data_IF_939506976622
#
_entry.id   IF_939506976622
#
_cell.length_a   1.000
_cell.length_b   1.000
_cell.length_c   1.000
_cell.angle_alpha   90.00
_cell.angle_beta   90.00
_cell.angle_gamma   90.00
#
_symmetry.space_group_name_H-M   'P 1'
#
loop_
_entity.id
_entity.type
_entity.pdbx_description
1 polymer ?
#
# COMPACT_ATOMS: atom_id res chain seq x y z
N UNK A 1 13.54 3.20 21.73
CA UNK A 1 13.05 1.84 21.74
C UNK A 1 12.69 2.07 20.18
N UNK A 2 13.26 1.46 19.45
CA UNK A 2 13.27 0.58 18.18
C UNK A 2 11.45 0.16 17.45
N UNK A 3 11.04 1.23 17.16
CA UNK A 3 9.39 0.75 16.46
C UNK A 3 9.59 -0.25 15.98
N UNK A 4 9.09 -1.19 16.06
CA UNK A 4 8.82 -2.44 16.04
C UNK A 4 8.79 -2.55 14.21
N UNK A 5 9.43 -2.40 13.40
CA UNK A 5 9.78 -2.53 12.19
C UNK A 5 9.00 -2.54 11.39
N UNK A 6 7.38 -2.55 10.72
CA UNK A 6 6.23 -3.02 10.25
C UNK A 6 6.69 -3.47 8.60
N UNK A 7 6.91 -4.30 8.53
CA UNK A 7 6.97 -5.22 7.25
C UNK A 7 5.63 -5.73 6.64
N UNK A 8 5.19 -4.93 5.37
CA UNK A 8 3.90 -5.04 4.77
C UNK A 8 4.30 -6.69 4.35
N UNK A 9 3.06 -7.13 4.08
CA UNK A 9 3.28 -8.62 3.58
C UNK A 9 3.19 -8.30 1.65
N UNK A 10 3.36 -9.85 1.20
CA UNK A 10 2.91 -9.61 0.15
C UNK A 10 1.72 -9.08 -1.00
N UNK A 11 0.82 -9.93 -0.34
CA UNK A 11 -0.57 -9.26 -0.40
C UNK A 11 -0.61 -7.87 -0.68
N UNK A 12 -0.59 -7.07 0.71
CA UNK A 12 -0.60 -5.90 0.91
C UNK A 12 0.18 -5.18 -0.08
N UNK A 13 0.82 -5.41 -0.41
CA UNK A 13 1.80 -4.55 -2.23
C UNK A 13 1.08 -5.02 -3.10
N UNK A 14 0.50 -6.34 -3.39
CA UNK A 14 -0.38 -6.49 -4.65
C UNK A 14 -1.51 -5.64 -4.79
N UNK A 15 -2.15 -5.53 -3.45
CA UNK A 15 -3.46 -4.80 -3.50
C UNK A 15 -2.90 -3.45 -3.91
N UNK A 16 -2.31 -2.66 -3.55
CA UNK A 16 -1.40 -1.52 -3.95
C UNK A 16 -1.64 -1.46 -5.78
N UNK A 17 -0.77 -2.75 -6.14
CA UNK A 17 -0.58 -2.55 -7.77
C UNK A 17 -1.78 -3.02 -8.00
N UNK A 18 -2.78 -3.67 -7.32
CA UNK A 18 -3.95 -4.24 -8.06
C UNK A 18 -4.67 -2.34 -8.15
N UNK A 19 -4.56 -1.58 -7.49
CA UNK A 19 -5.29 -0.36 -7.12
C UNK A 19 -4.70 0.58 -8.03
N UNK A 20 -3.56 0.40 -8.68
CA UNK A 20 -3.09 0.97 -9.27
C UNK A 20 -3.07 0.85 -10.78
N UNK A 21 -3.44 -0.69 -11.64
CA UNK A 21 -3.94 -1.35 -12.72
C UNK A 21 -5.06 -0.40 -12.60
N UNK A 22 -6.45 -0.07 -11.77
CA UNK A 22 -7.95 0.29 -12.19
C UNK A 22 -7.64 1.51 -12.95
N UNK A 23 -8.82 1.93 -13.23
CA UNK A 23 -8.93 3.11 -14.09
C UNK A 23 -9.52 4.78 -13.48
N UNK A 24 -8.31 6.05 -14.04
CA UNK A 24 -8.25 6.76 -13.18
C UNK A 24 -9.46 7.41 -12.38
N UNK A 25 -10.56 7.18 -12.72
CA UNK A 25 -11.49 7.95 -12.64
C UNK A 25 -12.01 6.56 -11.00
N UNK A 26 -11.39 5.54 -11.11
CA UNK A 26 -11.94 5.09 -9.79
C UNK A 26 -11.00 4.86 -8.75
N UNK A 27 -9.57 5.36 -9.03
CA UNK A 27 -8.56 5.88 -7.83
C UNK A 27 -9.15 7.22 -7.42
N UNK A 28 -9.95 7.89 -8.00
CA UNK A 28 -10.25 9.07 -7.69
C UNK A 28 -11.54 9.45 -6.31
N UNK A 29 -12.36 8.34 -6.98
CA UNK A 29 -13.76 7.92 -6.37
C UNK A 29 -13.25 6.85 -4.95
N UNK A 30 -12.08 6.31 -4.82
CA UNK A 30 -11.34 5.07 -3.65
C UNK A 30 -9.84 5.73 -3.45
N UNK A 31 -9.43 6.62 -2.50
CA UNK A 31 -8.32 6.76 -1.95
C UNK A 31 -7.53 5.31 -1.68
N UNK A 32 -6.40 4.90 -1.82
CA UNK A 32 -5.61 3.99 -2.03
C UNK A 32 -5.78 4.06 0.03
N UNK A 33 -5.14 4.63 0.84
CA UNK A 33 -4.93 4.74 2.71
C UNK A 33 -6.31 4.33 2.74
N UNK A 34 -7.15 4.95 2.94
CA UNK A 34 -8.46 4.26 2.99
C UNK A 34 -8.91 2.64 2.68
N UNK A 35 -8.41 2.74 1.57
CA UNK A 35 -8.54 0.90 0.85
C UNK A 35 -7.88 0.46 1.78
N UNK A 36 -6.09 0.24 1.78
CA UNK A 36 -5.61 -0.56 3.08
C UNK A 36 -6.18 -0.41 4.06
N UNK A 37 -6.52 0.58 4.84
CA UNK A 37 -6.96 0.40 6.34
C UNK A 37 -8.00 -0.29 6.54
N UNK A 38 -8.85 0.07 5.66
CA UNK A 38 -10.62 -1.21 5.69
C UNK A 38 -9.91 -2.14 5.49
N UNK A 39 -9.57 -2.59 4.43
CA UNK A 39 -8.98 -4.29 4.38
C UNK A 39 -8.10 -4.98 5.02
N UNK A 40 -7.41 -4.12 5.43
CA UNK A 40 -5.72 -4.94 6.23
C UNK A 40 -5.66 -4.61 8.06
N UNK A 41 -6.82 -3.89 8.28
CA UNK A 41 -7.04 -2.92 9.51
C UNK A 41 -5.71 -2.00 10.22
N UNK A 42 -4.79 -1.55 8.91
CA UNK A 42 -3.98 -0.80 9.00
C UNK A 42 -3.92 0.62 9.63
N UNK A 43 -3.17 1.27 10.53
CA UNK A 43 -3.11 2.58 10.85
C UNK A 43 -2.57 3.33 9.52
N UNK A 44 -2.89 4.65 9.41
CA UNK A 44 -2.53 5.06 8.53
C UNK A 44 -0.42 5.24 8.42
N UNK A 45 -0.04 5.42 9.16
CA UNK A 45 1.15 5.17 9.27
C UNK A 45 1.49 3.72 7.94
N UNK A 46 1.13 2.84 8.45
CA UNK A 46 1.42 1.46 8.28
C UNK A 46 0.92 1.61 7.10
N UNK A 47 -0.38 2.18 5.99
CA UNK A 47 -0.83 1.84 5.10
C UNK A 47 0.34 2.78 3.76
N UNK A 48 0.76 4.21 4.15
CA UNK A 48 2.18 4.90 4.00
C UNK A 48 3.48 3.71 3.65
N UNK A 49 3.32 2.98 4.82
CA UNK A 49 4.62 2.26 4.42
C UNK A 49 4.61 1.05 3.52
N UNK A 50 3.44 0.29 3.36
CA UNK A 50 2.68 -0.65 2.18
C UNK A 50 3.13 0.25 0.78
N UNK A 51 2.48 1.43 0.94
CA UNK A 51 2.71 2.06 -0.31
C UNK A 51 4.34 2.73 -0.84
N UNK A 52 4.81 3.05 0.15
CA UNK A 52 6.40 3.39 0.40
C UNK A 52 7.12 2.09 -0.16
N UNK A 53 6.90 0.87 0.27
CA UNK A 53 7.27 -0.14 -0.22
C UNK A 53 7.07 -0.80 -1.71
N UNK A 54 6.03 -0.71 -1.97
CA UNK A 54 5.60 -1.18 -3.64
C UNK A 54 6.01 -0.44 -4.36
N UNK A 55 6.84 0.50 -4.06
CA UNK A 55 7.78 1.68 -5.05
C UNK A 55 8.54 1.08 -5.10
N UNK A 56 9.55 0.41 -3.96
CA UNK A 56 10.97 -0.15 -3.49
C UNK A 56 11.19 -1.40 -4.24
N UNK A 57 10.26 -2.52 -4.22
CA UNK A 57 9.68 -3.20 -5.01
C UNK A 57 9.92 -3.24 -6.62
N UNK A 58 8.91 -2.27 -6.98
CA UNK A 58 8.29 -2.07 -8.43
C UNK A 58 9.06 -1.37 -9.27
N UNK A 59 9.59 -0.50 -8.48
CA UNK A 59 10.53 0.57 -9.82
C UNK A 59 12.35 0.66 -9.46
N UNK A 60 12.59 -0.30 -8.77
CA UNK A 60 14.12 -0.67 -8.44
C UNK A 60 14.70 -1.94 -7.99
N UNK A 61 13.82 -3.11 -8.35
CA UNK A 61 13.80 -4.43 -8.45
C UNK A 61 14.65 -4.68 -9.96
N UNK A 62 15.79 -4.13 -9.83
CA UNK A 62 16.32 -4.77 -11.01
C UNK A 62 16.89 -6.97 -11.18
#
# INVERSE_FOLDING_TARGET
>A
MTESAFRPTPEMIEAVEEWHQRRPEERVRRALVPVLRDRFHLTVTQAVEVIRQSHVGGANAA
#
